data_IF_467352367399
#
_entry.id   IF_467352367399
#
_cell.length_a   1.000
_cell.length_b   1.000
_cell.length_c   1.000
_cell.angle_alpha   90.00
_cell.angle_beta   90.00
_cell.angle_gamma   90.00
#
_symmetry.space_group_name_H-M   'P 1'
#
loop_
_entity.id
_entity.type
_entity.pdbx_description
1 polymer ?
#
# COMPACT_ATOMS: atom_id res chain seq x y z
N UNK A 1 48.40 9.57 12.63
CA UNK A 1 47.38 9.77 11.17
C UNK A 1 46.43 9.63 11.55
N UNK A 2 45.25 10.26 11.23
CA UNK A 2 43.86 9.98 11.54
C UNK A 2 43.49 9.96 9.66
N UNK A 3 42.94 8.76 9.29
CA UNK A 3 41.68 9.32 8.13
C UNK A 3 40.92 8.03 8.28
N UNK A 4 40.06 7.99 8.93
CA UNK A 4 38.60 7.06 9.09
C UNK A 4 38.25 7.62 7.54
N UNK A 5 38.17 6.81 6.73
CA UNK A 5 37.36 6.52 5.33
C UNK A 5 36.17 6.29 5.45
N UNK A 6 35.20 7.04 6.00
CA UNK A 6 33.76 6.72 5.69
C UNK A 6 33.13 6.54 4.28
N UNK A 7 32.74 5.13 4.20
CA UNK A 7 32.33 5.00 2.78
C UNK A 7 31.29 5.60 2.66
N UNK A 8 30.47 6.70 1.83
CA UNK A 8 28.79 6.65 1.61
C UNK A 8 28.64 5.80 1.02
N UNK A 9 27.86 5.35 1.85
CA UNK A 9 27.37 3.95 1.18
C UNK A 9 25.99 4.83 0.19
N UNK A 10 26.36 3.91 -1.19
CA UNK A 10 25.87 4.44 -2.41
C UNK A 10 24.51 4.33 -2.34
N UNK A 11 23.78 5.51 -2.42
CA UNK A 11 22.18 5.31 -2.28
C UNK A 11 21.42 5.59 -3.78
N UNK A 12 21.59 4.13 -4.27
CA UNK A 12 20.47 3.92 -5.68
C UNK A 12 19.34 4.53 -5.39
N UNK A 13 18.40 5.30 -6.16
CA UNK A 13 17.31 5.82 -6.13
C UNK A 13 16.81 6.00 -7.75
N UNK A 14 15.82 4.85 -7.60
CA UNK A 14 15.09 5.02 -9.13
C UNK A 14 13.63 5.95 -9.09
N UNK A 15 13.61 6.72 -9.84
CA UNK A 15 12.77 7.90 -9.30
C UNK A 15 11.26 7.00 -10.41
N UNK A 16 11.43 6.24 -10.60
CA UNK A 16 10.06 5.40 -10.99
C UNK A 16 9.94 4.11 -10.44
N UNK A 17 10.81 3.88 -9.36
CA UNK A 17 10.44 3.18 -8.61
C UNK A 17 8.93 2.54 -7.46
N UNK A 18 8.25 3.46 -7.99
CA UNK A 18 7.16 3.51 -7.06
C UNK A 18 5.81 2.96 -7.77
N UNK A 19 6.04 3.57 -9.13
CA UNK A 19 5.23 3.37 -10.23
C UNK A 19 5.07 2.01 -10.95
N UNK A 20 6.33 2.08 -10.83
CA UNK A 20 6.84 0.32 -11.29
C UNK A 20 6.01 -0.53 -10.16
N UNK A 21 6.41 -0.28 -9.28
CA UNK A 21 5.91 -1.37 -7.43
C UNK A 21 4.09 -1.28 -8.03
N UNK A 22 3.30 0.30 -7.81
CA UNK A 22 1.88 0.69 -7.60
C UNK A 22 1.48 -0.63 -9.19
N UNK A 23 2.11 -0.84 -10.25
CA UNK A 23 2.08 -1.36 -11.51
C UNK A 23 2.10 -2.63 -11.12
N UNK A 24 3.00 -3.61 -10.52
CA UNK A 24 2.96 -5.04 -10.27
C UNK A 24 2.29 -5.04 -9.14
N UNK A 25 1.59 -4.70 -8.05
CA UNK A 25 0.29 -4.71 -6.98
C UNK A 25 -0.39 -4.51 -7.75
N UNK A 26 -1.03 -3.70 -8.75
CA UNK A 26 -2.35 -3.81 -9.80
C UNK A 26 -2.50 -5.03 -10.09
N UNK A 27 -1.44 -6.02 -11.02
CA UNK A 27 -1.42 -7.14 -11.16
C UNK A 27 -1.68 -7.67 -10.71
N UNK A 28 -0.89 -8.31 -9.49
CA UNK A 28 -1.13 -9.47 -8.25
C UNK A 28 -2.81 -9.21 -8.20
N UNK A 29 -3.38 -7.97 -7.50
CA UNK A 29 -5.14 -7.68 -7.34
C UNK A 29 -5.56 -8.30 -8.38
N UNK A 30 -5.36 -7.86 -9.97
CA UNK A 30 -6.24 -8.50 -10.76
C UNK A 30 -6.08 -10.16 -10.85
N UNK A 31 -5.15 -10.19 -10.89
CA UNK A 31 -4.80 -12.44 -10.71
C UNK A 31 -4.99 -12.92 -9.28
N UNK A 32 -6.06 -12.25 -8.12
CA UNK A 32 -6.16 -12.42 -6.64
C UNK A 32 -5.20 -13.34 -6.25
N UNK A 33 -3.88 -12.88 -6.49
CA UNK A 33 -2.77 -13.68 -6.14
C UNK A 33 -2.31 -12.56 -4.49
N UNK A 34 -1.67 -13.26 -3.82
CA UNK A 34 -0.97 -12.74 -2.72
C UNK A 34 -2.07 -12.18 -1.70
N UNK A 35 -2.94 -11.85 -1.50
CA UNK A 35 -3.95 -11.84 -0.48
C UNK A 35 -3.99 -12.24 0.96
N UNK A 36 -3.98 -12.15 1.79
CA UNK A 36 -3.88 -12.21 3.14
C UNK A 36 -5.19 -11.76 4.06
N UNK A 37 -6.00 -10.84 3.88
CA UNK A 37 -7.37 -10.58 4.41
C UNK A 37 -8.47 -10.05 3.59
N UNK A 38 -9.47 -10.53 3.71
CA UNK A 38 -10.84 -9.97 3.30
C UNK A 38 -11.04 -8.47 3.83
N UNK A 39 -11.10 -7.13 3.70
CA UNK A 39 -11.61 -6.10 4.03
C UNK A 39 -13.29 -6.33 3.26
N UNK A 40 -14.24 -6.11 4.60
CA UNK A 40 -15.21 -6.07 4.72
C UNK A 40 -15.77 -4.61 4.30
N UNK A 41 -16.57 -4.18 3.11
CA UNK A 41 -17.24 -2.42 3.66
C UNK A 41 -18.44 -2.90 2.76
N UNK A 42 -19.35 -2.35 3.45
CA UNK A 42 -20.92 -2.34 3.21
C UNK A 42 -21.07 -3.97 2.76
N UNK A 43 -20.74 -4.70 2.88
CA UNK A 43 -21.17 -6.35 2.69
C UNK A 43 -20.30 -6.73 1.97
N UNK A 44 -19.82 -5.97 0.94
CA UNK A 44 -19.00 -6.50 0.16
C UNK A 44 -17.77 -7.17 0.61
N UNK A 45 -17.21 -8.18 -0.06
CA UNK A 45 -16.17 -8.79 0.74
C UNK A 45 -14.66 -8.49 -0.47
N UNK A 46 -13.55 -7.56 0.11
CA UNK A 46 -12.51 -7.30 -0.46
C UNK A 46 -11.57 -7.61 -0.68
N UNK A 47 -10.44 -8.64 -1.39
CA UNK A 47 -9.49 -9.12 -1.19
C UNK A 47 -8.40 -8.42 -0.69
N UNK A 48 -7.51 -8.22 0.40
CA UNK A 48 -6.94 -7.19 0.25
C UNK A 48 -5.35 -7.28 0.96
N UNK A 49 -3.90 -6.92 1.08
CA UNK A 49 -2.67 -7.26 1.57
C UNK A 49 -2.78 -6.18 2.93
N UNK A 50 -2.45 -7.06 4.17
CA UNK A 50 -2.84 -5.78 5.29
C UNK A 50 -1.64 -5.43 5.40
N UNK A 51 -0.50 -5.17 5.00
CA UNK A 51 0.71 -4.78 4.57
C UNK A 51 0.64 -3.42 3.96
N UNK A 52 -0.06 -3.70 2.57
CA UNK A 52 0.02 -2.36 1.73
C UNK A 52 -1.17 -1.48 2.67
N UNK A 53 -2.35 -2.17 2.83
CA UNK A 53 -3.42 -1.46 3.91
C UNK A 53 -2.93 -0.84 5.16
N UNK A 54 -1.98 -1.16 5.81
CA UNK A 54 -1.29 -0.89 6.81
C UNK A 54 -0.80 0.77 6.56
N UNK A 55 0.16 0.20 5.08
CA UNK A 55 1.42 1.12 4.69
C UNK A 55 0.45 2.60 4.46
N UNK A 56 -0.97 2.56 3.59
CA UNK A 56 -1.72 3.52 3.48
C UNK A 56 -2.51 3.88 4.48
N UNK A 57 -2.70 3.27 5.35
CA UNK A 57 -2.91 3.62 6.88
C UNK A 57 -3.02 3.32 8.23
N UNK A 58 -1.95 3.72 8.65
CA UNK A 58 -1.63 2.97 10.06
C UNK A 58 -2.58 2.13 11.28
N UNK A 59 -3.87 2.59 10.67
CA UNK A 59 -5.17 2.22 11.94
C UNK A 59 -5.93 1.24 11.16
N UNK A 60 -5.32 0.62 10.75
CA UNK A 60 -5.85 -1.08 10.08
C UNK A 60 -5.52 -2.16 11.26
N UNK A 61 -4.67 -1.40 12.14
CA UNK A 61 -4.28 -2.52 13.27
C UNK A 61 -5.00 -1.93 14.34
N UNK A 62 -5.32 -0.73 14.91
CA UNK A 62 -6.50 -0.25 15.48
C UNK A 62 -8.09 -1.17 15.20
N UNK A 63 -8.96 -1.44 16.54
CA UNK A 63 -10.13 -1.50 16.42
C UNK A 63 -11.46 -0.57 16.12
N UNK A 64 -11.08 0.35 15.80
CA UNK A 64 -11.59 1.34 15.93
C UNK A 64 -10.78 2.66 15.35
N UNK A 65 -10.68 2.77 14.04
CA UNK A 65 -10.22 3.52 13.03
C UNK A 65 -10.96 4.95 13.09
N UNK A 66 -10.48 6.18 13.18
CA UNK A 66 -10.83 7.37 13.18
C UNK A 66 -11.75 7.83 11.67
N UNK A 67 -12.53 8.42 11.33
CA UNK A 67 -13.12 8.52 9.62
C UNK A 67 -12.55 8.92 8.86
N UNK A 68 -10.97 9.56 9.19
CA UNK A 68 -10.33 10.21 7.87
C UNK A 68 -9.29 9.08 7.51
N UNK A 69 -9.28 7.94 8.11
CA UNK A 69 -8.53 6.51 7.61
C UNK A 69 -9.11 6.33 6.60
N UNK A 70 -10.91 5.62 6.18
CA UNK A 70 -11.21 5.51 4.72
C UNK A 70 -10.85 6.18 3.76
N UNK A 71 -10.65 7.73 4.05
CA UNK A 71 -10.07 8.21 2.41
C UNK A 71 -8.63 8.32 2.33
N UNK A 72 -8.08 7.57 3.02
CA UNK A 72 -6.49 7.10 2.45
C UNK A 72 -6.76 5.56 2.35
N UNK A 73 -7.58 4.76 2.68
CA UNK A 73 -7.78 3.28 2.10
C UNK A 73 -8.01 3.75 0.29
N UNK A 74 -9.13 4.62 0.29
CA UNK A 74 -10.05 5.02 -0.97
C UNK A 74 -9.41 5.06 -1.95
N UNK A 75 -7.95 6.71 -2.08
CA UNK A 75 -6.97 6.80 -2.65
C UNK A 75 -6.12 5.85 -3.08
N UNK A 76 -5.26 4.95 -2.15
CA UNK A 76 -4.67 3.81 -2.15
C UNK A 76 -5.45 2.69 -3.32
N UNK A 77 -6.96 2.49 -3.16
CA UNK A 77 -7.87 1.46 -3.97
C UNK A 77 -7.58 2.31 -5.55
N UNK A 78 -8.03 3.48 -5.16
CA UNK A 78 -8.18 4.22 -6.65
C UNK A 78 -6.51 4.02 -7.39
N UNK A 79 -5.57 4.04 -6.76
CA UNK A 79 -4.10 3.73 -7.31
C UNK A 79 -3.82 2.61 -8.03
N UNK A 80 -4.75 1.59 -7.25
CA UNK A 80 -4.50 0.16 -7.49
C UNK A 80 -5.31 -0.51 -8.65
N UNK A 81 -6.65 -0.54 -8.74
CA UNK A 81 -7.81 -0.84 -9.43
C UNK A 81 -8.32 0.33 -10.22
N UNK A 82 -8.23 1.83 -9.81
CA UNK A 82 -8.46 2.69 -10.95
C UNK A 82 -10.29 3.09 -11.03
N UNK A 83 -11.11 2.18 -9.93
CA UNK A 83 -12.20 2.43 -10.75
C UNK A 83 -13.11 2.24 -9.49
N UNK A 84 -12.61 2.19 -8.26
CA UNK A 84 -13.61 2.74 -6.57
C UNK A 84 -14.28 3.29 -6.42
N UNK A 85 -15.09 3.70 -6.38
CA UNK A 85 -16.29 4.81 -5.84
C UNK A 85 -16.79 3.64 -4.69
N UNK A 86 -16.33 4.11 -3.59
CA UNK A 86 -17.15 3.83 -2.20
C UNK A 86 -17.86 5.29 -2.15
N UNK A 87 -19.73 4.49 -2.31
CA UNK A 87 -20.51 5.28 -1.59
C UNK A 87 -21.01 5.51 -0.33
#
# INVERSE_FOLDING_TARGET
>A
MNSTSGDPGLTVSDPQHSQKLLGVLRTFWQEQSFHDALLVVDGEEIPVQKNILAAASPYIRSDSPPAHSWSDICCLWQQIDGCVHFH
#
